data_IF_438211435849
#
_entry.id   IF_438211435849
#
_cell.length_a   1.000
_cell.length_b   1.000
_cell.length_c   1.000
_cell.angle_alpha   90.00
_cell.angle_beta   90.00
_cell.angle_gamma   90.00
#
_symmetry.space_group_name_H-M   'P 1'
#
loop_
_entity.id
_entity.type
_entity.pdbx_description
1 polymer ?
#
# COMPACT_ATOMS: atom_id res chain seq x y z
N UNK A 1 15.28 -15.35 -0.55
CA UNK A 1 13.98 -15.11 -1.14
C UNK A 1 12.85 -15.67 -0.54
N UNK A 2 11.63 -14.94 -0.51
CA UNK A 2 10.76 -16.26 0.34
C UNK A 2 9.81 -15.92 -1.32
N UNK A 3 9.94 -17.41 -2.04
CA UNK A 3 9.76 -17.49 -3.27
C UNK A 3 8.33 -17.93 -3.78
N UNK A 4 7.33 -18.17 -2.26
CA UNK A 4 5.47 -18.94 -2.02
C UNK A 4 5.29 -17.34 -1.30
N UNK A 5 5.62 -16.59 -0.96
CA UNK A 5 4.40 -15.68 -0.14
C UNK A 5 3.70 -15.07 -0.91
N UNK A 6 1.93 -15.76 -1.18
CA UNK A 6 1.25 -14.81 -2.03
C UNK A 6 0.03 -13.72 -1.04
N UNK A 7 0.61 -14.19 -0.01
CA UNK A 7 -0.40 -13.41 1.00
C UNK A 7 0.10 -12.80 2.36
N UNK A 8 0.57 -11.09 2.30
CA UNK A 8 1.16 -10.92 3.69
C UNK A 8 -0.02 -9.83 4.36
N UNK A 9 -0.55 -10.23 5.75
CA UNK A 9 -1.41 -9.38 6.51
C UNK A 9 -0.45 -9.18 7.57
N UNK A 10 -0.62 -7.62 7.88
CA UNK A 10 0.37 -6.57 8.86
C UNK A 10 -0.76 -6.27 10.06
N UNK A 11 -1.21 -6.91 11.21
CA UNK A 11 -1.63 -6.17 12.42
C UNK A 11 -0.74 -5.48 13.20
N UNK A 12 -1.27 -4.15 13.47
CA UNK A 12 -0.62 -4.03 15.35
C UNK A 12 -1.58 -2.80 15.89
N UNK A 13 -1.44 -2.38 16.89
CA UNK A 13 -1.97 -1.29 17.68
C UNK A 13 -1.77 -0.04 16.71
N UNK A 14 -0.42 -0.05 16.64
CA UNK A 14 -0.24 1.18 15.55
C UNK A 14 0.99 0.56 14.69
N UNK A 15 0.97 1.24 13.47
CA UNK A 15 1.51 0.44 12.29
C UNK A 15 2.37 1.20 11.40
N UNK A 16 3.87 1.40 11.87
CA UNK A 16 4.58 2.20 10.95
C UNK A 16 5.63 1.89 9.66
N UNK A 17 4.97 2.69 8.58
CA UNK A 17 5.74 1.63 7.29
C UNK A 17 6.49 2.69 6.51
N UNK A 18 8.15 2.56 6.38
CA UNK A 18 8.68 3.64 5.76
C UNK A 18 9.82 2.70 4.80
N UNK A 19 9.96 3.06 3.79
CA UNK A 19 11.14 3.01 2.68
C UNK A 19 10.70 1.52 2.58
N UNK A 20 9.98 1.34 1.44
CA UNK A 20 9.43 -0.12 0.78
C UNK A 20 10.54 -0.54 -0.08
N UNK A 21 11.62 0.33 -0.29
CA UNK A 21 12.78 0.02 -1.43
C UNK A 21 13.64 -1.09 -0.72
N UNK A 22 13.31 -1.14 1.04
CA UNK A 22 14.02 -1.90 1.84
C UNK A 22 13.38 -3.76 1.49
N UNK A 23 12.35 -3.69 1.37
CA UNK A 23 12.23 -4.76 1.09
C UNK A 23 12.46 -5.71 0.46
N UNK A 24 12.71 -6.92 0.60
CA UNK A 24 13.19 -8.07 -0.19
C UNK A 24 12.26 -8.01 -1.73
N UNK A 25 12.34 -8.16 -2.66
CA UNK A 25 11.81 -8.19 -3.66
C UNK A 25 10.83 -9.86 -3.04
N UNK A 26 9.46 -9.92 -3.03
CA UNK A 26 8.24 -10.78 -3.37
C UNK A 26 7.49 -10.79 -4.53
N UNK A 27 7.90 -11.55 -5.52
CA UNK A 27 7.53 -11.59 -6.78
C UNK A 27 6.34 -12.28 -6.58
N UNK A 28 6.05 -13.18 -6.03
CA UNK A 28 4.74 -13.89 -5.93
C UNK A 28 3.69 -13.55 -4.97
N UNK A 29 4.25 -12.19 -4.25
CA UNK A 29 3.27 -11.39 -3.30
C UNK A 29 1.93 -10.78 -4.56
N UNK A 30 0.73 -11.54 -3.85
CA UNK A 30 -0.63 -10.96 -4.84
C UNK A 30 -1.64 -10.46 -4.12
N UNK A 31 -1.43 -10.01 -2.79
CA UNK A 31 -2.33 -9.62 -1.71
C UNK A 31 -1.61 -9.27 -0.72
N UNK A 32 -2.09 -8.00 -0.34
CA UNK A 32 -1.39 -7.33 1.24
C UNK A 32 -2.93 -6.50 1.78
N UNK A 33 -2.76 -7.07 3.44
CA UNK A 33 -3.56 -6.72 3.94
C UNK A 33 -3.06 -5.78 5.45
N UNK A 34 -3.37 -4.49 6.39
CA UNK A 34 -2.97 -4.04 6.76
C UNK A 34 -3.95 -3.61 7.89
N UNK A 35 -3.75 -3.76 9.13
CA UNK A 35 -4.58 -3.80 10.40
C UNK A 35 -4.52 -3.16 11.26
N UNK A 36 -4.90 -1.81 11.68
CA UNK A 36 -4.63 -0.84 12.75
C UNK A 36 -5.28 -0.04 13.60
N UNK A 37 -5.04 0.92 14.44
CA UNK A 37 -6.23 2.27 14.46
C UNK A 37 -5.37 3.49 14.55
N UNK A 38 -3.68 2.97 13.75
CA UNK A 38 -3.50 4.16 13.54
C UNK A 38 -2.09 3.44 13.02
N UNK A 39 -2.49 3.83 11.20
CA UNK A 39 -1.47 3.57 10.29
C UNK A 39 -0.65 5.07 9.76
N UNK A 40 0.53 4.45 9.19
CA UNK A 40 1.75 5.53 8.96
C UNK A 40 2.50 5.34 7.65
N UNK A 41 2.21 5.64 6.73
CA UNK A 41 2.92 5.39 5.46
C UNK A 41 4.04 6.42 4.92
N UNK A 42 5.45 5.98 4.59
CA UNK A 42 5.96 6.82 4.08
C UNK A 42 6.98 6.32 3.10
N UNK A 43 6.76 6.89 1.80
CA UNK A 43 7.71 6.65 0.53
C UNK A 43 7.14 5.67 -0.03
N UNK A 44 5.69 5.64 0.41
CA UNK A 44 4.86 4.82 -0.42
C UNK A 44 5.12 4.20 -1.99
N UNK A 45 5.42 4.92 -2.86
CA UNK A 45 5.80 4.83 -3.78
C UNK A 45 6.43 4.00 -4.34
N UNK A 46 7.66 3.45 -3.07
CA UNK A 46 8.67 2.38 -3.12
C UNK A 46 8.24 1.06 -3.51
N UNK A 47 6.85 0.60 -3.66
CA UNK A 47 6.40 -0.68 -3.73
C UNK A 47 6.41 -1.12 -5.07
N UNK A 48 7.37 -0.59 -5.59
CA UNK A 48 7.68 -1.16 -7.40
C UNK A 48 8.44 -2.41 -6.84
N UNK A 49 9.02 -2.63 -5.51
CA UNK A 49 9.45 -4.04 -5.53
C UNK A 49 8.52 -5.42 -5.17
N UNK A 50 7.26 -5.03 -5.57
CA UNK A 50 5.92 -6.05 -5.32
C UNK A 50 5.83 -5.86 -6.90
N UNK A 51 6.39 -6.43 -7.97
CA UNK A 51 5.57 -6.65 -8.90
C UNK A 51 3.90 -7.22 -9.64
N UNK A 52 3.81 -8.36 -8.59
CA UNK A 52 2.47 -9.18 -8.95
C UNK A 52 1.55 -8.59 -7.86
N UNK A 53 1.58 -7.88 -7.28
CA UNK A 53 0.78 -7.15 -6.20
C UNK A 53 -0.30 -7.22 -7.03
N UNK A 54 -1.88 -7.46 -6.89
CA UNK A 54 -2.66 -6.91 -7.26
C UNK A 54 -3.85 -5.81 -6.27
N UNK A 55 -3.93 -6.51 -5.14
CA UNK A 55 -4.94 -6.04 -3.81
C UNK A 55 -3.89 -5.87 -2.62
N UNK A 56 -4.73 -4.69 -2.48
CA UNK A 56 -3.70 -4.24 -1.14
C UNK A 56 -4.96 -3.50 -0.48
N UNK A 57 -5.70 -3.94 0.88
CA UNK A 57 -6.62 -3.35 2.01
C UNK A 57 -5.37 -2.91 2.85
N UNK A 58 -5.73 -1.44 3.56
CA UNK A 58 -5.75 -1.00 4.71
C UNK A 58 -7.16 -0.55 5.33
N UNK A 59 -7.44 -0.99 6.45
CA UNK A 59 -8.31 -1.27 7.35
C UNK A 59 -7.67 -0.35 8.93
N UNK A 60 -7.86 1.10 9.02
CA UNK A 60 -7.54 1.74 10.32
C UNK A 60 -8.40 2.81 10.73
N UNK A 61 -8.72 3.24 11.81
CA UNK A 61 -9.06 4.25 12.48
C UNK A 61 -8.64 5.66 11.76
N UNK A 62 -7.30 5.92 12.12
CA UNK A 62 -6.46 6.89 11.25
C UNK A 62 -5.13 6.47 10.08
N UNK A 63 -5.58 6.74 9.11
CA UNK A 63 -4.44 6.33 7.70
C UNK A 63 -3.89 7.82 7.74
N UNK A 64 -2.26 8.02 7.43
CA UNK A 64 -1.35 8.87 7.22
C UNK A 64 -0.78 8.55 5.53
N UNK A 65 -0.38 9.34 4.80
CA UNK A 65 0.65 8.81 3.74
C UNK A 65 0.90 9.98 3.55
N UNK A 66 2.95 9.85 3.63
CA UNK A 66 3.71 11.02 2.99
C UNK A 66 4.36 10.50 1.98
N UNK A 67 4.61 11.51 1.10
CA UNK A 67 5.47 11.21 -0.28
C UNK A 67 4.66 9.72 -1.03
N UNK A 68 3.51 9.97 -1.01
CA UNK A 68 2.85 9.13 -2.10
C UNK A 68 3.31 9.09 -3.50
N UNK A 69 4.10 8.44 -3.95
CA UNK A 69 4.34 8.61 -5.02
C UNK A 69 3.28 8.37 -6.24
N UNK A 70 3.82 8.00 -7.72
CA UNK A 70 2.71 8.24 -8.55
C UNK A 70 2.11 6.98 -8.35
N UNK A 71 1.56 6.36 -8.52
CA UNK A 71 0.37 5.41 -8.83
C UNK A 71 0.94 4.25 -9.70
N UNK A 72 1.31 5.05 -10.85
CA UNK A 72 1.81 4.49 -12.30
C UNK A 72 2.93 3.56 -11.51
N UNK A 73 3.26 3.48 -11.01
CA UNK A 73 4.53 2.60 -10.46
C UNK A 73 3.91 1.22 -10.12
N UNK A 74 2.67 1.27 -10.24
CA UNK A 74 1.93 -0.22 -9.50
C UNK A 74 1.73 -0.99 -10.79
N UNK A 75 2.24 -1.80 -11.86
CA UNK A 75 2.17 -2.01 -12.70
C UNK A 75 1.05 -3.15 -12.57
N UNK A 76 0.76 -4.19 -11.55
CA UNK A 76 -0.13 -4.91 -11.58
C UNK A 76 -1.45 -4.74 -10.45
N UNK A 77 -1.18 -3.24 -9.53
CA UNK A 77 -2.18 -3.33 -8.40
C UNK A 77 -3.58 -2.71 -9.35
N UNK A 78 -4.56 -3.32 -9.43
CA UNK A 78 -5.96 -3.16 -10.19
C UNK A 78 -7.02 -3.10 -8.88
N UNK A 79 -6.62 -2.97 -7.26
CA UNK A 79 -7.57 -3.08 -6.29
C UNK A 79 -6.65 -2.73 -5.08
N UNK A 80 -6.98 -1.13 -4.71
CA UNK A 80 -6.56 -0.46 -3.59
C UNK A 80 -7.95 -0.03 -2.84
N UNK A 81 -8.24 -0.78 -1.63
CA UNK A 81 -9.20 -0.52 -0.61
C UNK A 81 -8.54 0.60 0.72
N UNK A 82 -9.19 1.11 1.31
CA UNK A 82 -8.77 2.40 2.14
C UNK A 82 -9.90 2.49 3.26
N UNK A 83 -9.67 1.34 3.89
CA UNK A 83 -11.01 1.82 5.30
C UNK A 83 -9.95 2.82 6.32
N UNK A 84 -10.57 3.87 6.41
CA UNK A 84 -10.28 4.50 7.10
C UNK A 84 -11.22 5.95 8.14
N UNK A 85 -11.74 5.91 9.14
CA UNK A 85 -12.38 7.38 9.47
C UNK A 85 -11.63 8.34 9.53
N UNK A 86 -10.36 8.68 8.93
CA UNK A 86 -9.45 9.59 8.93
C UNK A 86 -8.57 9.24 8.01
N UNK A 87 -8.31 10.04 6.82
CA UNK A 87 -7.40 9.67 6.23
C UNK A 87 -6.69 10.75 5.72
N UNK A 88 -5.25 10.85 5.52
CA UNK A 88 -4.21 12.31 4.92
C UNK A 88 -3.59 11.79 4.03
N UNK A 89 -3.14 13.00 3.01
CA UNK A 89 -2.37 12.52 2.23
C UNK A 89 -1.03 13.78 1.89
N UNK A 90 -0.18 13.47 1.99
CA UNK A 90 0.72 14.70 1.58
C UNK A 90 2.18 14.13 0.38
N UNK A 91 2.18 15.28 -0.40
CA UNK A 91 3.00 15.33 -1.45
C UNK A 91 2.46 14.28 -2.37
N UNK A 92 1.49 13.87 -2.63
CA UNK A 92 0.89 13.49 -3.38
C UNK A 92 1.66 14.14 -5.26
N UNK A 93 2.51 13.53 -5.88
CA UNK A 93 2.80 13.66 -7.01
C UNK A 93 1.58 12.54 -7.72
N UNK A 94 1.67 13.26 -8.74
CA UNK A 94 0.01 13.46 -10.16
C UNK A 94 -0.23 11.30 -10.26
N UNK A 95 -1.01 11.68 -9.47
CA UNK A 95 -2.07 9.73 -9.81
C UNK A 95 -2.66 10.44 -11.01
N UNK A 96 -1.97 9.90 -11.97
CA UNK A 96 -2.47 9.56 -13.47
C UNK A 96 -2.63 8.68 -13.85
N UNK A 97 -3.86 8.03 -14.32
CA UNK A 97 -4.43 6.94 -15.04
C UNK A 97 -3.47 5.31 -15.09
N UNK A 98 -4.26 4.61 -14.53
CA UNK A 98 -4.61 3.07 -15.31
C UNK A 98 -5.73 2.47 -14.24
N UNK A 99 -6.70 2.65 -14.69
CA UNK A 99 -8.33 1.94 -14.32
C UNK A 99 -8.31 1.60 -12.62
N UNK A 100 -7.64 1.87 -11.69
CA UNK A 100 -8.24 1.35 -10.58
C UNK A 100 -8.80 2.80 -9.94
N UNK A 101 -10.46 2.86 -10.11
CA UNK A 101 -11.06 3.70 -9.44
C UNK A 101 -11.36 3.51 -7.66
N UNK A 102 -9.98 4.10 -6.82
CA UNK A 102 -10.04 4.03 -5.73
C UNK A 102 -11.49 4.05 -5.22
N UNK A 103 -11.88 3.18 -4.06
CA UNK A 103 -12.79 3.03 -3.91
C UNK A 103 -13.21 4.16 -2.17
N UNK A 104 -13.44 5.07 -2.15
CA UNK A 104 -13.76 5.28 -0.66
C UNK A 104 -14.80 4.96 -0.33
N UNK A 105 -15.09 3.85 0.51
CA UNK A 105 -16.34 3.15 1.41
C UNK A 105 -16.17 3.86 2.96
#
# INVERSE_FOLDING_TARGET
MLPSLSHLGLGSSKASFSNFRDLPTLPSLSNMGIGSSATSFSNFGDLLVLPSLYYMGIGSSVTSFSNFGDLLTFQSLSHMGLGSSKASFSNLETCLRYNATPTWD
#
